data_IF_491330582461
#
_entry.id   IF_491330582461
#
_cell.length_a   1.000
_cell.length_b   1.000
_cell.length_c   1.000
_cell.angle_alpha   90.00
_cell.angle_beta   90.00
_cell.angle_gamma   90.00
#
_symmetry.space_group_name_H-M   'P 1'
#
loop_
_entity.id
_entity.type
_entity.pdbx_description
1 polymer ?
#
# COMPACT_ATOMS: atom_id res chain seq x y z
N UNK A 1 -1.80 -44.57 13.84
CA UNK A 1 -1.72 -43.17 14.21
C UNK A 1 -2.55 -42.56 13.21
N UNK A 2 -3.93 -42.64 12.88
CA UNK A 2 -4.85 -41.45 11.89
C UNK A 2 -4.10 -40.11 11.88
N UNK A 3 -3.45 -39.86 10.91
CA UNK A 3 -3.47 -38.04 10.46
C UNK A 3 -4.71 -37.48 11.14
N UNK A 4 -4.93 -36.96 11.82
CA UNK A 4 -6.25 -36.13 11.60
C UNK A 4 -6.03 -35.07 10.66
N UNK A 5 -6.84 -35.14 9.81
CA UNK A 5 -7.07 -34.02 8.53
C UNK A 5 -6.96 -32.57 8.90
N UNK A 6 -6.28 -32.07 9.01
CA UNK A 6 -6.79 -30.32 9.32
C UNK A 6 -7.55 -29.95 8.19
N UNK A 7 -8.76 -29.23 8.82
CA UNK A 7 -9.69 -28.72 8.19
C UNK A 7 -9.69 -27.14 8.34
N UNK A 8 -9.20 -26.79 7.12
CA UNK A 8 -9.46 -24.88 7.41
C UNK A 8 -11.28 -24.37 7.15
N UNK A 9 -11.44 -24.22 8.03
CA UNK A 9 -12.88 -23.96 8.13
C UNK A 9 -13.21 -22.63 6.87
N UNK A 10 -14.38 -22.72 6.27
CA UNK A 10 -14.39 -22.33 5.13
C UNK A 10 -14.69 -20.29 5.49
N UNK A 11 -14.88 -20.08 7.14
CA UNK A 11 -14.88 -19.15 7.42
C UNK A 11 -13.55 -18.12 7.38
N UNK A 12 -12.35 -18.83 6.81
CA UNK A 12 -10.56 -17.93 6.78
C UNK A 12 -11.62 -17.23 5.38
N UNK A 13 -12.38 -17.32 4.56
CA UNK A 13 -12.64 -16.52 3.86
C UNK A 13 -13.84 -15.34 4.30
N UNK A 14 -14.38 -15.08 5.20
CA UNK A 14 -14.97 -13.73 5.55
C UNK A 14 -13.58 -13.38 6.66
N UNK A 15 -12.83 -13.66 7.09
CA UNK A 15 -11.27 -12.99 7.65
C UNK A 15 -11.02 -12.50 6.51
N UNK A 16 -10.73 -12.70 5.57
CA UNK A 16 -10.17 -12.72 4.13
C UNK A 16 -10.91 -11.26 3.65
N UNK A 17 -12.42 -11.13 3.67
CA UNK A 17 -13.29 -10.25 3.23
C UNK A 17 -13.00 -8.63 4.35
N UNK A 18 -12.95 -9.11 5.27
CA UNK A 18 -13.28 -7.99 6.41
C UNK A 18 -12.13 -7.13 6.75
N UNK A 19 -10.80 -7.92 6.21
CA UNK A 19 -9.37 -7.44 6.24
C UNK A 19 -9.25 -6.66 4.90
N UNK A 20 -9.71 -7.11 3.99
CA UNK A 20 -9.82 -6.54 2.29
C UNK A 20 -10.48 -5.30 2.46
N UNK A 21 -11.80 -5.23 2.87
CA UNK A 21 -12.52 -4.37 2.95
C UNK A 21 -12.17 -3.05 3.77
N UNK A 22 -11.77 -3.44 5.47
CA UNK A 22 -10.89 -2.09 6.23
C UNK A 22 -9.72 -1.42 5.58
N UNK A 23 -9.14 -2.53 4.65
CA UNK A 23 -7.90 -2.23 4.04
C UNK A 23 -8.39 -1.11 2.96
N UNK A 24 -9.10 -1.34 2.05
CA UNK A 24 -9.79 -0.60 1.01
C UNK A 24 -10.53 0.65 1.43
N UNK A 25 -11.22 0.55 2.59
CA UNK A 25 -11.56 1.45 3.07
C UNK A 25 -10.47 2.94 3.92
N UNK A 26 -9.37 1.99 4.42
CA UNK A 26 -8.65 2.86 4.86
C UNK A 26 -7.70 4.12 3.96
N UNK A 27 -7.88 3.27 2.90
CA UNK A 27 -7.08 3.95 1.86
C UNK A 27 -8.17 5.10 0.76
N UNK A 28 -8.92 4.30 0.91
CA UNK A 28 -10.38 5.55 0.23
C UNK A 28 -10.13 6.73 0.95
N UNK A 29 -9.66 6.98 2.44
CA UNK A 29 -9.49 7.90 3.89
C UNK A 29 -8.68 8.96 2.85
N UNK A 30 -7.45 8.33 2.12
CA UNK A 30 -5.98 9.16 1.81
C UNK A 30 -6.88 9.68 0.84
N UNK A 31 -7.53 9.14 -0.45
CA UNK A 31 -8.12 9.41 -1.44
C UNK A 31 -9.07 10.68 -1.06
N UNK A 32 -9.87 10.34 -0.31
CA UNK A 32 -10.68 11.83 0.18
C UNK A 32 -9.89 13.03 0.78
N UNK A 33 -8.79 12.82 1.49
CA UNK A 33 -8.32 13.98 1.48
C UNK A 33 -7.31 14.29 0.28
N UNK A 34 -6.56 13.85 -0.50
CA UNK A 34 -6.22 14.48 -1.72
C UNK A 34 -7.34 15.07 -2.65
N UNK A 35 -8.84 14.30 -2.46
CA UNK A 35 -9.67 15.38 -3.20
C UNK A 35 -10.13 16.96 -2.68
N UNK A 36 -9.91 16.64 -1.52
CA UNK A 36 -10.31 18.15 -0.49
C UNK A 36 -9.15 19.16 -0.28
N UNK A 37 -7.89 18.71 -0.67
CA UNK A 37 -6.77 19.41 -0.37
C UNK A 37 -6.73 20.84 -0.56
N UNK A 38 -7.45 21.04 -2.07
CA UNK A 38 -7.40 22.50 -2.52
C UNK A 38 -8.55 23.26 -1.60
N UNK A 39 -9.86 22.79 -0.98
CA UNK A 39 -10.81 23.59 -0.17
C UNK A 39 -9.95 23.71 1.65
N UNK A 40 -8.99 22.52 1.80
CA UNK A 40 -8.75 22.79 2.95
C UNK A 40 -7.25 24.16 2.78
N UNK A 41 -6.67 24.36 1.84
CA UNK A 41 -5.49 25.44 1.65
C UNK A 41 -6.09 26.72 1.86
N UNK A 42 -7.29 27.00 1.19
CA UNK A 42 -8.17 27.97 1.25
C UNK A 42 -8.51 28.09 2.97
N UNK A 43 -9.27 27.23 3.44
CA UNK A 43 -10.01 27.33 4.99
C UNK A 43 -9.11 27.90 5.67
N UNK A 44 -7.53 27.47 5.75
CA UNK A 44 -7.18 27.27 7.12
C UNK A 44 -5.63 28.12 6.25
N UNK A 45 -5.88 29.30 5.31
CA UNK A 45 -4.69 29.57 4.81
C UNK A 45 -3.50 29.04 4.20
N UNK A 46 -3.31 28.22 4.13
CA UNK A 46 -2.14 27.21 4.01
C UNK A 46 -1.60 26.73 2.78
N UNK A 47 -0.57 26.58 2.57
CA UNK A 47 0.03 26.35 0.83
C UNK A 47 0.18 24.75 0.64
N UNK A 48 -0.47 24.32 -0.95
CA UNK A 48 -0.75 23.39 -1.42
C UNK A 48 0.53 22.29 -0.56
N UNK A 49 1.80 23.06 -0.02
CA UNK A 49 2.60 21.85 0.34
C UNK A 49 1.99 21.43 1.43
N UNK A 50 1.90 22.95 2.70
CA UNK A 50 1.39 22.26 3.66
C UNK A 50 0.17 21.20 3.79
N UNK A 51 -0.69 21.66 2.26
CA UNK A 51 -1.85 20.61 2.96
C UNK A 51 -2.01 19.34 2.07
N UNK A 52 -0.59 19.45 1.40
CA UNK A 52 0.35 17.61 1.05
C UNK A 52 1.10 17.11 2.58
N UNK A 53 0.79 17.63 3.84
CA UNK A 53 1.51 17.31 5.39
C UNK A 53 0.66 16.03 5.52
N UNK A 54 -1.17 16.39 4.82
CA UNK A 54 -2.02 15.46 5.55
C UNK A 54 -2.00 13.92 5.06
N UNK A 55 -1.25 13.85 3.65
CA UNK A 55 -1.07 12.83 3.18
C UNK A 55 0.34 12.22 3.84
N UNK A 56 1.55 12.94 4.11
CA UNK A 56 2.49 12.70 4.67
C UNK A 56 2.34 11.89 5.99
N UNK A 57 1.69 12.66 6.91
CA UNK A 57 1.25 12.48 8.19
C UNK A 57 0.58 10.92 8.16
N UNK A 58 -0.51 10.61 7.45
CA UNK A 58 -1.06 9.65 7.41
C UNK A 58 -0.32 8.48 7.01
N UNK A 59 0.65 8.80 6.04
CA UNK A 59 1.67 7.68 5.65
C UNK A 59 2.52 7.22 6.70
N UNK A 60 2.88 8.36 7.77
CA UNK A 60 3.74 8.10 8.74
C UNK A 60 2.97 7.50 9.67
N UNK A 61 1.40 7.41 10.08
CA UNK A 61 0.44 6.63 11.04
C UNK A 61 0.67 5.30 10.62
N UNK A 62 0.19 5.06 9.06
CA UNK A 62 0.64 4.05 8.63
C UNK A 62 1.64 3.20 8.78
N UNK A 63 2.49 3.96 8.87
CA UNK A 63 3.96 3.01 8.98
C UNK A 63 4.49 2.41 10.19
N UNK A 64 4.02 3.45 10.94
CA UNK A 64 4.07 3.48 12.68
C UNK A 64 3.39 1.83 13.19
N UNK A 65 2.07 2.78 12.82
CA UNK A 65 1.00 1.85 13.64
C UNK A 65 1.28 0.32 13.27
N UNK A 66 1.48 -0.10 11.97
CA UNK A 66 1.45 -1.82 11.23
C UNK A 66 2.90 -2.25 12.19
N UNK A 67 3.78 -1.12 11.94
CA UNK A 67 5.05 -1.81 12.88
C UNK A 67 4.67 -2.33 14.72
N UNK A 68 3.39 -1.23 15.05
CA UNK A 68 3.42 -1.36 16.54
C UNK A 68 2.38 -2.19 16.39
N UNK A 69 1.26 -2.61 15.97
CA UNK A 69 0.15 -3.08 15.88
C UNK A 69 0.86 -4.95 15.98
N UNK A 70 2.00 -5.18 14.89
CA UNK A 70 2.50 -6.35 14.34
C UNK A 70 2.93 -7.11 15.57
N UNK A 71 3.25 -6.34 16.76
CA UNK A 71 4.09 -6.55 18.10
C UNK A 71 2.39 -7.03 18.84
N UNK A 72 1.67 -5.86 18.63
CA UNK A 72 0.49 -5.98 19.64
C UNK A 72 -0.15 -7.44 19.13
N UNK A 73 -0.23 -7.81 18.05
CA UNK A 73 -0.95 -9.03 17.80
C UNK A 73 -0.21 -10.24 19.11
N UNK A 74 0.60 -10.78 18.97
CA UNK A 74 1.04 -11.50 20.02
C UNK A 74 0.64 -11.49 21.52
N UNK A 75 0.36 -10.13 22.09
CA UNK A 75 -0.36 -9.63 23.25
C UNK A 75 -2.05 -9.99 23.47
N UNK A 76 -2.39 -8.81 22.32
CA UNK A 76 -3.92 -9.03 22.53
C UNK A 76 -4.63 -9.90 20.98
N UNK A 77 -3.94 -10.68 20.60
CA UNK A 77 -4.56 -11.28 18.98
C UNK A 77 -4.66 -10.25 18.36
N UNK A 78 -4.94 -11.03 17.49
CA UNK A 78 -5.67 -10.40 16.16
C UNK A 78 -6.20 -9.47 15.92
N UNK A 79 -8.05 -9.74 16.57
CA UNK A 79 -9.07 -9.09 17.00
C UNK A 79 -8.45 -7.76 17.80
N UNK A 80 -8.28 -8.07 18.67
CA UNK A 80 -7.68 -6.91 19.91
C UNK A 80 -6.66 -6.15 19.13
N UNK A 81 -5.77 -6.66 18.33
CA UNK A 81 -5.18 -5.07 17.37
C UNK A 81 -5.53 -4.63 16.35
N UNK A 82 -6.41 -5.05 15.62
CA UNK A 82 -7.31 -4.81 14.75
C UNK A 82 -8.39 -3.71 15.17
N UNK A 83 -8.83 -4.20 16.39
CA UNK A 83 -9.49 -3.36 16.37
C UNK A 83 -9.06 -2.00 16.92
N UNK A 84 -8.05 -2.07 18.24
CA UNK A 84 -7.60 -1.14 18.31
C UNK A 84 -7.15 0.10 17.30
N UNK A 85 -6.81 -0.43 15.93
CA UNK A 85 -6.37 0.00 15.06
C UNK A 85 -7.65 0.47 14.23
N UNK A 86 -8.36 0.21 13.83
CA UNK A 86 -10.11 0.76 13.18
C UNK A 86 -10.39 1.92 14.49
N UNK A 87 -10.50 1.74 15.56
CA UNK A 87 -10.80 2.41 16.61
C UNK A 87 -9.94 4.03 16.35
N UNK A 88 -9.27 4.14 15.98
CA UNK A 88 -7.97 5.05 16.20
C UNK A 88 -8.03 5.77 15.04
N UNK A 89 -8.28 5.00 13.89
CA UNK A 89 -8.77 5.39 12.47
C UNK A 89 -10.04 6.06 12.57
N UNK A 90 -11.32 5.81 13.31
CA UNK A 90 -12.44 6.46 13.32
C UNK A 90 -12.17 8.14 13.98
N UNK A 91 -11.33 7.46 15.06
CA UNK A 91 -11.62 8.99 16.02
C UNK A 91 -10.17 9.77 15.16
N UNK A 92 -9.48 9.64 14.29
CA UNK A 92 -8.81 10.75 13.06
C UNK A 92 -9.75 10.99 12.19
N UNK A 93 -10.99 10.25 11.67
CA UNK A 93 -11.24 10.62 10.49
C UNK A 93 -12.55 11.87 11.31
N UNK A 94 -13.00 11.36 11.99
CA UNK A 94 -14.28 12.07 13.13
C UNK A 94 -13.67 13.33 13.71
N UNK A 95 -12.47 13.10 14.18
CA UNK A 95 -12.28 14.29 14.51
C UNK A 95 -11.51 15.48 13.64
N UNK A 96 -11.03 15.12 12.09
CA UNK A 96 -10.78 16.06 11.39
C UNK A 96 -11.87 17.48 11.09
N UNK A 97 -13.34 17.30 10.86
CA UNK A 97 -13.87 18.21 10.62
C UNK A 97 -14.56 18.71 12.15
N UNK A 98 -14.21 18.27 12.88
CA UNK A 98 -14.30 19.07 14.11
C UNK A 98 -13.38 19.91 14.59
N UNK A 99 -12.18 20.04 14.13
CA UNK A 99 -11.12 20.84 14.54
C UNK A 99 -11.10 22.79 13.81
N UNK A 100 -10.50 23.30 13.92
CA UNK A 100 -10.08 24.50 13.33
C UNK A 100 -8.97 25.05 13.13
N UNK A 101 -8.13 23.53 14.25
CA UNK A 101 -6.41 23.89 14.21
C UNK A 101 -5.82 23.27 13.17
N UNK A 102 -5.08 23.43 11.74
CA UNK A 102 -4.28 22.67 11.30
C UNK A 102 -3.94 21.54 11.95
N UNK A 103 -2.61 21.70 12.60
CA UNK A 103 -1.91 21.05 13.16
C UNK A 103 -2.62 19.83 14.24
N UNK A 104 -3.42 20.05 14.83
CA UNK A 104 -4.73 19.02 15.21
C UNK A 104 -5.20 18.32 14.30
N UNK A 105 -5.50 18.77 13.24
CA UNK A 105 -5.86 18.12 12.29
C UNK A 105 -4.51 16.92 11.40
N UNK A 106 -3.46 17.61 11.53
CA UNK A 106 -2.31 16.30 10.92
C UNK A 106 -2.62 15.10 12.24
N UNK A 107 -2.72 15.65 13.70
CA UNK A 107 -2.64 14.62 14.25
C UNK A 107 -3.92 13.74 14.13
N UNK A 108 -4.93 14.03 13.85
CA UNK A 108 -5.93 13.01 13.42
C UNK A 108 -5.39 12.59 11.81
N UNK A 109 -5.05 13.06 11.20
CA UNK A 109 -4.70 12.30 9.95
C UNK A 109 -3.37 10.89 10.51
N UNK A 110 -2.71 11.39 10.95
CA UNK A 110 -1.65 10.52 12.34
C UNK A 110 -2.55 9.20 12.96
N UNK A 111 -3.71 9.79 13.48
CA UNK A 111 -4.31 8.33 13.74
C UNK A 111 -5.10 7.51 12.53
N UNK A 112 -5.78 8.24 12.15
CA UNK A 112 -6.47 7.76 10.56
C UNK A 112 -5.63 6.60 9.67
N UNK A 113 -4.46 7.18 9.45
CA UNK A 113 -3.41 6.21 8.87
C UNK A 113 -2.77 5.35 9.74
N UNK A 114 -2.88 4.97 10.85
CA UNK A 114 -2.49 4.41 12.08
C UNK A 114 -3.36 2.99 11.44
N UNK A 115 -4.69 3.03 11.65
CA UNK A 115 -5.83 2.17 11.31
C UNK A 115 -5.96 1.55 9.88
N UNK A 116 -5.04 1.26 9.28
CA UNK A 116 -4.28 0.64 7.70
C UNK A 116 -3.94 -0.81 8.44
N UNK A 117 -4.84 -1.30 8.16
CA UNK A 117 -4.43 -2.91 9.25
C UNK A 117 -3.63 -3.81 8.41
N UNK A 118 -2.56 -3.43 6.91
CA UNK A 118 -2.36 -4.21 6.11
C UNK A 118 -1.46 -5.40 6.74
N UNK A 119 -0.73 -4.64 7.51
CA UNK A 119 0.50 -5.95 8.30
C UNK A 119 -0.12 -7.02 9.30
N UNK A 120 -1.63 -6.39 9.78
CA UNK A 120 -2.92 -7.51 10.69
C UNK A 120 -3.30 -8.41 9.54
N UNK A 121 -3.66 -7.65 8.26
CA UNK A 121 -4.66 -8.58 6.90
C UNK A 121 -3.84 -9.51 7.19
N UNK A 122 -2.78 -9.35 6.34
CA UNK A 122 -1.30 -10.19 5.99
C UNK A 122 -1.72 -11.33 7.05
N UNK A 123 -1.15 -11.35 7.95
CA UNK A 123 -0.79 -12.15 9.03
C UNK A 123 -2.01 -12.92 9.52
N UNK A 124 -2.97 -12.48 9.85
CA UNK A 124 -4.21 -13.10 9.68
C UNK A 124 -4.32 -14.33 8.89
N UNK A 125 -4.38 -14.11 7.04
CA UNK A 125 -4.62 -14.77 6.47
C UNK A 125 -3.42 -15.70 6.18
N UNK A 126 -1.96 -15.49 7.03
CA UNK A 126 -0.95 -16.29 6.98
C UNK A 126 -1.65 -18.10 8.11
N UNK A 127 -2.28 -17.21 8.70
CA UNK A 127 -2.42 -17.82 10.26
C UNK A 127 -3.74 -18.85 9.52
N UNK A 128 -4.89 -18.39 8.59
CA UNK A 128 -6.23 -18.54 8.59
C UNK A 128 -5.61 -19.87 6.91
N UNK A 129 -4.67 -19.33 5.95
CA UNK A 129 -4.87 -20.27 5.13
C UNK A 129 -3.76 -21.33 5.17
N UNK A 130 -4.58 -22.19 4.06
CA UNK A 130 -3.12 -23.18 3.59
C UNK A 130 -1.95 -22.96 3.02
N UNK A 131 -0.47 -23.54 3.01
CA UNK A 131 0.43 -23.09 2.55
C UNK A 131 0.59 -22.78 0.97
N UNK A 132 -0.43 -23.39 0.43
CA UNK A 132 -0.50 -23.29 -1.08
C UNK A 132 -1.87 -22.32 -1.17
N UNK A 133 -2.07 -21.67 -0.58
CA UNK A 133 -3.50 -20.38 -0.52
C UNK A 133 -2.59 -19.32 0.24
N UNK A 134 -2.21 -19.20 0.73
CA UNK A 134 -0.83 -18.28 1.64
C UNK A 134 -0.79 -16.87 0.15
N UNK A 135 -0.20 -17.28 -0.30
CA UNK A 135 0.08 -16.06 -1.55
C UNK A 135 -1.08 -15.32 -2.84
N UNK A 136 -2.25 -16.21 -2.49
CA UNK A 136 -3.89 -16.10 -3.32
C UNK A 136 -4.03 -14.99 -1.82
N UNK A 137 -4.34 -15.33 -0.82
CA UNK A 137 -4.80 -14.43 0.36
C UNK A 137 -4.43 -13.41 0.48
N UNK A 138 -2.80 -13.33 0.72
CA UNK A 138 -1.90 -12.16 0.64
C UNK A 138 -1.80 -11.12 -0.29
N UNK A 139 -2.18 -11.80 -1.54
CA UNK A 139 -2.26 -11.01 -2.73
C UNK A 139 -3.72 -10.18 -3.28
N UNK A 140 -5.01 -10.66 -2.34
CA UNK A 140 -5.94 -10.29 -2.41
C UNK A 140 -6.11 -9.01 -1.37
N UNK A 141 -5.45 -9.30 -0.18
CA UNK A 141 -4.97 -8.25 0.93
C UNK A 141 -4.93 -7.11 0.40
N UNK A 142 -3.09 -7.19 -0.47
CA UNK A 142 -2.37 -6.12 -1.19
C UNK A 142 -3.54 -5.35 -2.12
N UNK A 143 -4.27 -6.12 -3.09
CA UNK A 143 -5.01 -5.18 -3.78
C UNK A 143 -6.20 -4.64 -3.29
N UNK A 144 -6.58 -4.85 -2.04
CA UNK A 144 -7.47 -3.80 -1.27
C UNK A 144 -6.48 -1.94 -1.15
N UNK A 145 -5.22 -2.25 -1.31
CA UNK A 145 -4.73 -1.03 -1.30
C UNK A 145 -5.18 -0.44 -2.52
N UNK A 146 -5.09 -0.52 -3.59
CA UNK A 146 -4.96 -0.38 -4.66
C UNK A 146 -6.54 -0.03 -5.58
N UNK A 147 -7.46 -0.72 -4.89
CA UNK A 147 -8.67 -0.77 -5.25
C UNK A 147 -9.12 0.50 -3.71
N UNK A 148 -8.75 0.25 -2.77
CA UNK A 148 -9.27 1.51 -1.82
C UNK A 148 -8.47 3.17 -2.50
N UNK A 149 -7.40 3.22 -2.88
CA UNK A 149 -7.13 4.16 -3.70
C UNK A 149 -8.06 4.70 -4.77
N UNK A 150 -8.95 3.85 -5.48
CA UNK A 150 -9.34 3.83 -7.08
C UNK A 150 -10.91 4.42 -6.68
N UNK A 151 -11.30 3.63 -5.62
CA UNK A 151 -12.87 3.90 -5.28
C UNK A 151 -12.77 4.83 -4.53
N UNK A 152 -11.90 5.43 -3.84
CA UNK A 152 -11.72 6.39 -2.65
C UNK A 152 -11.89 7.72 -3.37
N UNK A 153 -11.46 7.95 -4.82
CA UNK A 153 -11.37 9.16 -5.30
C UNK A 153 -13.23 9.36 -5.81
N UNK A 154 -13.98 8.01 -6.54
CA UNK A 154 -15.15 8.56 -6.84
C UNK A 154 -16.03 8.69 -5.52
N UNK A 155 -15.53 7.56 -4.55
CA UNK A 155 -16.66 7.54 -3.07
C UNK A 155 -16.57 9.26 -2.26
N UNK A 156 -15.34 9.73 -2.73
CA UNK A 156 -15.24 11.54 -1.95
C UNK A 156 -15.53 12.19 -2.94
N UNK A 157 -15.84 11.92 -4.35
CA UNK A 157 -16.21 13.01 -4.89
C UNK A 157 -18.35 12.69 -4.34
N UNK A 158 -18.50 11.86 -4.92
CA UNK A 158 -20.21 11.49 -4.33
C UNK A 158 -20.67 12.24 -2.55
N UNK A 159 -19.97 11.73 -1.81
CA UNK A 159 -19.45 12.16 -0.51
C UNK A 159 -19.75 13.63 -0.48
N UNK A 160 -18.42 14.36 -0.99
CA UNK A 160 -18.53 15.75 -1.13
C UNK A 160 -19.90 16.61 -1.74
N UNK A 161 -20.19 16.09 -3.03
CA UNK A 161 -22.13 16.40 -3.79
C UNK A 161 -22.90 15.82 -2.28
N UNK A 162 -23.08 15.20 -1.54
CA UNK A 162 -24.20 14.80 -1.06
C UNK A 162 -24.18 16.07 0.45
N UNK A 163 -22.66 15.78 0.41
CA UNK A 163 -22.93 16.50 1.91
C UNK A 163 -22.86 18.19 2.21
N UNK A 164 -22.24 18.84 0.92
CA UNK A 164 -22.04 19.84 0.37
C UNK A 164 -20.60 20.57 1.09
N UNK A 165 -20.22 19.52 1.45
CA UNK A 165 -18.95 20.08 2.14
C UNK A 165 -17.71 18.96 2.42
N UNK A 166 -16.80 19.49 2.66
CA UNK A 166 -15.51 18.31 2.93
C UNK A 166 -16.16 17.96 4.03
N UNK A 167 -16.34 19.12 5.13
CA UNK A 167 -16.14 18.07 7.11
C UNK A 167 -17.86 17.13 6.42
N UNK A 168 -18.41 17.50 5.84
CA UNK A 168 -19.56 16.52 5.75
C UNK A 168 -19.52 15.53 4.97
N UNK A 169 -18.63 15.49 4.34
CA UNK A 169 -17.69 14.38 3.78
C UNK A 169 -16.98 13.22 4.89
N UNK A 170 -16.27 14.27 5.16
CA UNK A 170 -15.24 13.43 6.67
C UNK A 170 -16.45 12.71 7.77
N UNK A 171 -17.16 14.13 8.02
CA UNK A 171 -18.21 13.00 8.90
C UNK A 171 -18.95 11.31 8.69
N UNK A 172 -19.68 11.77 7.11
CA UNK A 172 -20.12 10.71 6.47
C UNK A 172 -19.15 9.43 6.53
N UNK A 173 -18.02 9.92 6.18
CA UNK A 173 -16.71 8.42 5.97
C UNK A 173 -16.43 8.25 7.07
N UNK A 174 -16.62 8.62 8.38
CA UNK A 174 -16.25 8.34 9.37
C UNK A 174 -17.69 7.40 10.21
N UNK A 175 -18.86 8.39 9.86
CA UNK A 175 -19.80 7.16 10.24
C UNK A 175 -20.04 5.41 9.47
N UNK A 176 -19.35 5.43 8.53
CA UNK A 176 -19.30 4.59 7.52
C UNK A 176 -18.30 3.27 7.82
N UNK A 177 -17.25 3.96 7.80
CA UNK A 177 -16.01 3.57 8.96
C UNK A 177 -16.48 3.22 10.18
N UNK A 178 -17.56 3.41 10.95
CA UNK A 178 -17.58 3.44 12.09
C UNK A 178 -18.80 1.90 12.55
N UNK A 179 -19.50 2.14 11.54
CA UNK A 179 -20.62 0.56 11.18
C UNK A 179 -19.19 -0.35 10.63
N UNK A 180 -18.11 -0.22 9.96
CA UNK A 180 -17.82 -1.26 9.28
C UNK A 180 -16.19 -2.19 10.13
N UNK A 181 -16.24 -0.68 11.59
CA UNK A 181 -15.41 -1.78 12.58
C UNK A 181 -16.22 -2.32 13.75
N UNK A 182 -17.73 -1.83 13.84
CA UNK A 182 -18.53 -2.51 14.64
C UNK A 182 -18.64 -3.91 13.74
N UNK A 183 -18.70 -4.08 12.50
CA UNK A 183 -19.00 -5.76 11.76
C UNK A 183 -17.47 -5.89 11.85
N UNK A 184 -16.61 -5.71 11.95
CA UNK A 184 -15.20 -5.90 11.96
C UNK A 184 -15.13 -6.73 13.38
N UNK A 185 -15.37 -5.88 14.18
CA UNK A 185 -15.11 -6.09 15.78
C UNK A 185 -16.07 -7.44 16.19
N UNK A 186 -17.08 -7.64 15.20
CA UNK A 186 -18.02 -9.12 15.16
C UNK A 186 -17.44 -10.25 14.62
N UNK A 187 -17.28 -10.19 13.37
CA UNK A 187 -16.41 -10.99 12.33
C UNK A 187 -15.13 -11.00 12.95
N UNK A 188 -13.86 -10.82 13.23
CA UNK A 188 -12.71 -10.80 13.19
C UNK A 188 -12.33 -11.65 14.35
N UNK A 189 -11.84 -12.91 14.26
CA UNK A 189 -11.66 -14.20 15.37
C UNK A 189 -10.07 -14.61 14.94
N UNK A 190 -10.10 -15.19 16.46
CA UNK A 190 -8.42 -15.58 16.07
C UNK A 190 -8.47 -16.87 15.90
N UNK A 191 -7.49 -17.31 15.09
CA UNK A 191 -6.86 -18.64 14.70
C UNK A 191 -7.07 -19.76 15.38
N UNK A 192 -7.98 -20.67 15.30
CA UNK A 192 -7.85 -21.91 16.85
C UNK A 192 -6.78 -22.58 16.72
N UNK A 193 -6.32 -22.98 17.83
CA UNK A 193 -4.91 -23.72 18.43
C UNK A 193 -4.94 -25.28 17.32
N UNK A 194 -5.85 -25.73 16.84
CA UNK A 194 -6.00 -26.86 15.45
C UNK A 194 -6.00 -26.67 14.28
N UNK A 195 -5.93 -25.62 13.55
CA UNK A 195 -5.69 -25.01 12.54
C UNK A 195 -4.59 -24.83 12.20
N UNK A 196 -3.67 -24.49 12.59
CA UNK A 196 -2.02 -24.68 12.01
C UNK A 196 -1.63 -25.80 11.27
N UNK A 197 -1.23 -26.54 10.53
CA UNK A 197 -0.94 -27.85 9.65
C UNK A 197 0.61 -27.99 10.27
N UNK A 198 0.14 -28.76 10.79
CA UNK A 198 2.03 -29.91 11.13
C UNK A 198 2.03 -30.33 9.52
N UNK A 199 2.01 -29.42 8.46
CA UNK A 199 2.22 -29.37 7.34
C UNK A 199 4.26 -29.91 7.50
N UNK A 200 4.36 -30.79 8.37
CA UNK A 200 6.26 -31.16 8.28
C UNK A 200 7.63 -30.61 7.87
N UNK A 201 7.10 -29.21 7.46
CA UNK A 201 8.39 -28.49 6.91
C UNK A 201 9.25 -28.03 8.58
N UNK A 202 9.56 -28.99 8.93
CA UNK A 202 10.83 -28.15 9.94
C UNK A 202 11.52 -27.24 8.94
N UNK A 203 11.05 -26.23 9.09
CA UNK A 203 11.89 -24.50 8.96
C UNK A 203 12.94 -25.09 10.15
N UNK A 204 14.27 -25.38 9.73
CA UNK A 204 14.91 -25.42 10.29
C UNK A 204 15.79 -23.81 10.63
N UNK A 205 15.53 -23.37 11.54
CA UNK A 205 16.42 -21.51 11.28
C UNK A 205 17.73 -21.85 10.49
N UNK A 206 18.43 -21.30 9.54
CA UNK A 206 19.85 -21.58 9.37
C UNK A 206 20.52 -20.55 10.83
N UNK A 207 21.17 -21.03 11.57
CA UNK A 207 22.25 -20.90 12.04
C UNK A 207 23.26 -20.53 11.41
N UNK A 208 23.97 -18.94 11.66
CA UNK A 208 25.10 -18.95 10.72
C UNK A 208 25.77 -20.28 11.96
N UNK A 209 27.15 -20.36 10.87
CA UNK A 209 28.17 -21.12 11.70
C UNK A 209 28.61 -20.87 13.67
N UNK A 210 28.56 -19.91 13.88
CA UNK A 210 28.66 -19.33 14.64
C UNK A 210 27.38 -19.07 15.86
N UNK A 211 26.00 -19.39 15.75
CA UNK A 211 25.03 -19.66 16.48
C UNK A 211 24.61 -18.55 16.83
N UNK A 212 25.04 -17.39 15.96
CA UNK A 212 24.85 -15.82 15.94
C UNK A 212 23.58 -15.30 15.08
N UNK A 213 22.26 -14.79 15.57
CA UNK A 213 21.18 -14.54 14.55
C UNK A 213 21.40 -13.58 13.57
N UNK A 214 20.98 -13.95 12.45
CA UNK A 214 21.41 -13.21 11.00
C UNK A 214 20.59 -11.36 11.51
N UNK A 215 21.42 -10.31 11.41
CA UNK A 215 21.22 -8.97 11.17
C UNK A 215 20.88 -8.53 9.93
N UNK A 216 19.72 -8.47 9.17
CA UNK A 216 19.19 -8.15 7.96
C UNK A 216 19.74 -6.77 7.50
N UNK A 217 20.02 -6.00 8.53
CA UNK A 217 19.85 -4.61 8.21
C UNK A 217 21.54 -4.27 8.31
N UNK A 218 22.45 -5.20 8.44
CA UNK A 218 24.06 -5.04 7.90
C UNK A 218 24.34 -5.80 6.55
N UNK A 219 23.37 -5.79 5.76
CA UNK A 219 24.15 -6.54 4.52
C UNK A 219 22.98 -5.42 3.45
N UNK A 220 23.89 -5.35 2.56
CA UNK A 220 23.58 -4.01 0.97
C UNK A 220 22.33 -4.67 1.04
N UNK A 221 22.20 -6.17 0.46
CA UNK A 221 21.17 -6.55 0.13
C UNK A 221 19.43 -6.17 0.71
N UNK A 222 19.79 -6.04 1.69
CA UNK A 222 18.67 -5.92 2.79
C UNK A 222 17.81 -3.91 2.37
N UNK A 223 19.61 -3.48 2.16
CA UNK A 223 19.06 -2.13 2.16
C UNK A 223 18.34 -1.67 0.49
N UNK A 224 18.67 -2.49 -0.17
CA UNK A 224 17.85 -1.91 -1.73
C UNK A 224 16.72 -2.87 -1.86
N UNK A 225 16.61 -3.80 -1.04
CA UNK A 225 15.32 -4.20 -1.25
C UNK A 225 14.14 -3.05 -0.20
N UNK A 226 14.88 -2.68 0.54
CA UNK A 226 14.36 -1.75 1.10
C UNK A 226 13.91 0.20 0.33
N UNK A 227 15.09 0.03 -0.48
CA UNK A 227 15.11 0.81 -1.67
C UNK A 227 13.67 0.67 -2.68
N UNK A 228 13.98 -0.82 -3.18
CA UNK A 228 12.86 -1.56 -4.15
C UNK A 228 10.78 -0.35 -3.86
N UNK A 229 11.02 -0.28 -2.42
CA UNK A 229 9.85 -0.40 -1.88
C UNK A 229 9.65 0.72 -1.70
N UNK A 230 11.03 1.41 -1.17
CA UNK A 230 10.67 3.03 -0.76
C UNK A 230 10.22 3.71 -2.42
N UNK A 231 10.91 3.12 -3.60
CA UNK A 231 10.82 3.91 -4.97
C UNK A 231 9.13 3.65 -5.61
N UNK A 232 8.70 2.15 -4.97
CA UNK A 232 7.02 1.79 -5.38
C UNK A 232 6.39 2.70 -4.33
N UNK A 233 6.96 2.84 -3.42
CA UNK A 233 5.37 3.82 -2.95
C UNK A 233 5.45 5.20 -3.29
N UNK A 234 6.87 5.59 -3.73
CA UNK A 234 7.44 6.88 -4.00
C UNK A 234 6.51 7.11 -5.31
N UNK A 235 6.08 5.87 -6.64
CA UNK A 235 5.26 6.37 -7.25
C UNK A 235 4.04 6.14 -7.24
N UNK A 236 3.56 4.94 -6.70
CA UNK A 236 2.13 4.77 -6.10
C UNK A 236 1.34 5.91 -5.35
N UNK A 237 1.86 6.14 -4.46
CA UNK A 237 1.34 7.34 -3.29
C UNK A 237 1.91 8.90 -4.01
N UNK A 238 2.91 9.03 -4.64
CA UNK A 238 2.90 10.18 -5.38
C UNK A 238 2.25 10.69 -6.43
N UNK A 239 1.97 9.67 -7.52
CA UNK A 239 1.17 9.75 -8.46
C UNK A 239 -0.22 9.92 -8.16
N UNK A 240 -0.82 9.22 -7.28
CA UNK A 240 -1.89 9.20 -6.67
C UNK A 240 -2.40 10.48 -6.09
N UNK A 241 -0.97 11.28 -5.70
CA UNK A 241 -1.89 12.37 -4.80
C UNK A 241 -1.50 13.69 -5.37
N UNK A 242 -1.15 13.35 -6.71
CA UNK A 242 -1.52 14.72 -7.84
C UNK A 242 -2.19 14.38 -8.93
N UNK A 243 -2.29 13.36 -9.13
CA UNK A 243 -3.42 12.82 -10.56
C UNK A 243 -4.55 13.82 -10.51
N UNK A 244 -5.46 13.93 -9.61
CA UNK A 244 -6.91 14.64 -9.27
C UNK A 244 -7.06 15.94 -10.10
N UNK A 245 -5.55 16.42 -9.13
CA UNK A 245 -5.53 17.98 -9.14
C UNK A 245 -4.70 18.44 -10.54
N UNK A 246 -3.85 17.71 -10.88
CA UNK A 246 -3.54 17.95 -12.59
C UNK A 246 -4.66 17.87 -13.65
N UNK A 247 -5.48 16.55 -13.18
CA UNK A 247 -6.82 17.28 -14.47
C UNK A 247 -7.85 18.29 -14.02
N UNK A 248 -8.13 18.49 -12.73
CA UNK A 248 -8.65 19.06 -13.08
C UNK A 248 -7.64 20.75 -13.06
N UNK A 249 -7.20 20.82 -13.50
CA UNK A 249 -6.03 21.87 -13.61
C UNK A 249 -6.14 21.74 -15.30
N UNK A 250 -6.22 20.49 -15.74
CA UNK A 250 -6.59 20.61 -17.61
C UNK A 250 -7.74 20.81 -17.91
N UNK A 251 -8.98 21.24 -16.98
CA UNK A 251 -10.36 21.47 -17.32
C UNK A 251 -11.36 20.24 -17.09
N UNK A 252 -10.60 19.15 -16.74
CA UNK A 252 -11.53 17.80 -16.39
C UNK A 252 -12.32 17.92 -14.76
N UNK A 253 -13.63 18.00 -15.11
CA UNK A 253 -14.64 18.03 -13.65
C UNK A 253 -13.72 16.87 -12.94
N UNK A 254 -14.55 17.47 -11.43
CA UNK A 254 -13.98 16.34 -10.38
C UNK A 254 -14.81 15.20 -10.15
N UNK A 255 -15.41 15.07 -11.31
CA UNK A 255 -16.29 13.50 -11.63
C UNK A 255 -15.01 12.33 -12.62
N UNK A 256 -14.36 13.71 -13.67
CA UNK A 256 -13.73 12.85 -14.71
C UNK A 256 -12.22 12.75 -14.12
N UNK A 257 -11.89 13.16 -13.17
CA UNK A 257 -10.52 13.04 -12.46
C UNK A 257 -10.48 11.91 -11.42
N UNK A 258 -12.36 11.95 -10.89
CA UNK A 258 -12.22 10.62 -9.52
C UNK A 258 -12.17 9.15 -10.41
N UNK A 259 -13.00 9.32 -11.96
CA UNK A 259 -13.04 8.35 -12.42
C UNK A 259 -11.92 7.70 -13.38
N UNK A 260 -10.77 8.61 -13.83
CA UNK A 260 -9.18 8.06 -13.70
C UNK A 260 -8.49 7.54 -12.61
N UNK A 261 -9.01 8.14 -11.48
CA UNK A 261 -8.27 7.85 -10.26
C UNK A 261 -8.83 6.25 -9.87
N UNK A 262 -9.89 5.97 -10.34
CA UNK A 262 -11.03 4.80 -9.91
C UNK A 262 -10.30 3.79 -11.20
N UNK A 263 -9.78 4.00 -12.35
CA UNK A 263 -9.36 2.72 -13.18
C UNK A 263 -7.96 2.98 -12.83
N UNK A 264 -7.19 3.57 -12.41
CA UNK A 264 -5.96 3.34 -11.94
C UNK A 264 -6.06 2.34 -10.61
N UNK A 265 -7.02 2.32 -9.84
CA UNK A 265 -7.18 1.08 -8.45
C UNK A 265 -7.57 0.18 -9.42
N UNK A 266 -8.75 0.21 -10.31
CA UNK A 266 -9.06 -1.27 -10.62
C UNK A 266 -7.83 -1.85 -11.18
N UNK A 267 -6.91 -1.26 -12.29
CA UNK A 267 -6.03 -2.17 -12.81
C UNK A 267 -5.04 -2.65 -12.11
N UNK A 268 -4.94 -2.03 -11.08
CA UNK A 268 -4.02 -2.46 -10.02
C UNK A 268 -4.29 -3.66 -9.03
N UNK A 269 -5.67 -3.70 -8.83
CA UNK A 269 -6.00 -5.25 -8.31
C UNK A 269 -5.90 -6.17 -9.18
N UNK A 270 -5.87 -6.06 -10.44
CA UNK A 270 -5.25 -7.15 -11.69
C UNK A 270 -4.67 -7.38 -11.90
N UNK A 271 -3.31 -5.93 -11.78
CA UNK A 271 -1.93 -6.13 -12.41
C UNK A 271 -1.01 -6.60 -10.94
N UNK A 272 -1.55 -6.50 -9.67
CA UNK A 272 -0.93 -7.07 -8.54
C UNK A 272 -0.89 -8.36 -8.55
N UNK A 273 -1.81 -9.82 -8.61
CA UNK A 273 -1.50 -10.94 -9.02
C UNK A 273 -0.95 -11.10 -10.41
N UNK A 274 -0.78 -10.63 -11.25
CA UNK A 274 -0.28 -11.05 -12.93
C UNK A 274 1.17 -10.64 -12.85
N UNK A 275 1.76 -9.33 -11.83
CA UNK A 275 2.80 -9.39 -11.59
C UNK A 275 3.63 -10.75 -10.67
N UNK A 276 3.00 -11.54 -9.76
CA UNK A 276 3.41 -12.69 -9.02
C UNK A 276 3.19 -14.00 -10.62
N UNK A 277 1.87 -13.88 -11.22
CA UNK A 277 1.87 -14.93 -12.44
C UNK A 277 3.40 -14.99 -13.17
N UNK A 278 3.53 -13.72 -13.67
CA UNK A 278 4.86 -13.65 -14.71
C UNK A 278 5.96 -14.34 -13.79
N UNK A 279 6.32 -13.95 -12.68
CA UNK A 279 7.19 -13.82 -12.09
C UNK A 279 7.33 -15.59 -11.87
N UNK A 280 6.37 -16.27 -11.57
CA UNK A 280 6.76 -17.93 -11.11
C UNK A 280 6.02 -18.39 -12.48
N UNK A 281 5.68 -17.88 -13.65
CA UNK A 281 6.11 -18.27 -15.05
C UNK A 281 7.31 -18.33 -15.73
N UNK A 282 8.34 -17.23 -15.07
CA UNK A 282 9.80 -17.39 -15.46
C UNK A 282 10.19 -18.37 -14.74
N UNK A 283 10.17 -18.24 -13.44
CA UNK A 283 10.66 -19.77 -12.59
C UNK A 283 10.17 -21.04 -13.13
N UNK A 284 8.96 -21.36 -13.36
CA UNK A 284 8.56 -22.43 -14.10
C UNK A 284 9.69 -22.87 -15.23
N UNK A 285 9.77 -22.17 -16.21
CA UNK A 285 11.05 -21.77 -17.45
C UNK A 285 12.56 -21.88 -17.05
N UNK A 286 12.70 -21.96 -15.62
CA UNK A 286 14.09 -22.53 -15.21
C UNK A 286 14.89 -21.06 -14.67
N UNK A 287 14.21 -20.15 -14.41
CA UNK A 287 15.35 -18.93 -13.91
C UNK A 287 15.18 -19.40 -12.60
N UNK A 288 16.37 -18.59 -12.11
CA UNK A 288 16.78 -18.21 -11.01
C UNK A 288 15.44 -17.39 -9.98
N UNK A 289 14.96 -17.74 -9.02
CA UNK A 289 13.67 -17.23 -8.13
C UNK A 289 14.13 -15.97 -8.18
N UNK A 290 14.99 -15.58 -7.79
CA UNK A 290 15.31 -14.08 -6.90
C UNK A 290 15.44 -13.60 -8.30
N UNK A 291 16.05 -14.05 -9.63
CA UNK A 291 16.21 -13.35 -11.06
C UNK A 291 15.13 -13.05 -11.55
N UNK A 292 13.63 -13.87 -11.72
CA UNK A 292 12.95 -13.76 -12.38
C UNK A 292 11.81 -12.62 -11.50
N UNK A 293 11.75 -13.00 -10.16
CA UNK A 293 11.22 -11.50 -9.33
C UNK A 293 11.75 -10.25 -9.47
N UNK A 294 13.15 -9.77 -9.43
CA UNK A 294 14.07 -8.60 -9.43
C UNK A 294 13.66 -8.44 -11.40
N UNK A 295 13.47 -9.17 -12.26
CA UNK A 295 13.20 -8.76 -13.35
C UNK A 295 11.74 -8.65 -13.73
N UNK A 296 10.91 -8.95 -13.24
CA UNK A 296 8.84 -8.58 -13.18
C UNK A 296 9.28 -7.04 -12.52
N UNK A 297 9.93 -7.02 -10.97
CA UNK A 297 9.94 -5.72 -10.80
C UNK A 297 10.28 -4.68 -11.50
N UNK A 298 11.61 -4.71 -11.90
CA UNK A 298 11.82 -3.96 -12.97
C UNK A 298 11.44 -3.31 -14.27
N UNK A 299 11.09 -4.66 -14.95
CA UNK A 299 10.77 -4.78 -16.50
C UNK A 299 9.17 -3.98 -16.70
N UNK A 300 8.10 -5.25 -16.39
CA UNK A 300 7.07 -4.98 -16.21
C UNK A 300 6.26 -3.98 -15.61
N UNK A 301 6.84 -4.16 -14.09
CA UNK A 301 6.83 -2.84 -13.42
C UNK A 301 6.95 -1.32 -13.32
N UNK A 302 8.22 -1.38 -12.79
CA UNK A 302 9.18 0.12 -12.63
C UNK A 302 9.23 0.60 -14.24
N UNK A 303 9.97 -0.30 -15.18
CA UNK A 303 10.17 0.59 -16.62
C UNK A 303 8.56 1.20 -17.08
N UNK A 304 7.42 0.63 -16.84
CA UNK A 304 6.50 0.47 -17.86
C UNK A 304 5.93 1.45 -16.77
N UNK A 305 5.98 1.81 -15.52
CA UNK A 305 5.68 3.35 -14.58
C UNK A 305 6.51 4.17 -15.07
N UNK A 306 7.24 4.36 -15.23
CA UNK A 306 8.36 5.72 -15.65
C UNK A 306 8.20 6.04 -16.96
N UNK A 307 8.13 4.77 -18.24
CA UNK A 307 8.14 5.97 -19.48
C UNK A 307 6.51 6.15 -19.56
N UNK A 308 5.54 5.35 -19.17
CA UNK A 308 4.20 6.20 -18.92
C UNK A 308 3.51 7.15 -18.21
N UNK A 309 4.07 8.00 -16.89
CA UNK A 309 4.22 8.92 -16.10
C UNK A 309 5.25 9.90 -16.36
N UNK A 310 6.19 9.61 -17.58
CA UNK A 310 6.63 10.95 -18.44
C UNK A 310 6.22 11.09 -19.65
N UNK A 311 5.34 10.11 -20.33
CA UNK A 311 4.11 10.35 -21.35
C UNK A 311 2.89 10.91 -21.22
N UNK A 312 2.42 10.73 -19.54
CA UNK A 312 1.11 11.40 -19.46
C UNK A 312 0.90 13.00 -19.30
N UNK A 313 1.72 13.86 -19.39
CA UNK A 313 1.66 15.08 -19.30
C UNK A 313 1.50 15.73 -20.16
N UNK A 314 1.94 14.27 -21.14
CA UNK A 314 2.24 14.96 -22.79
C UNK A 314 0.95 14.98 -23.93
N UNK A 315 0.14 13.60 -23.00
CA UNK A 315 -0.88 13.46 -24.01
C UNK A 315 -2.39 13.23 -22.99
N UNK A 316 -2.06 13.67 -21.84
CA UNK A 316 -3.54 13.76 -20.79
C UNK A 316 -4.43 15.17 -21.73
N UNK A 317 -3.64 15.86 -21.90
CA UNK A 317 -4.83 16.93 -22.25
C UNK A 317 -5.50 16.71 -23.85
N UNK A 318 -4.74 15.92 -24.50
CA UNK A 318 -5.45 15.77 -25.93
C UNK A 318 -7.12 15.02 -25.82
N UNK A 319 -7.81 14.41 -25.00
CA UNK A 319 -9.16 14.27 -24.84
C UNK A 319 -8.57 13.06 -23.23
N UNK A 320 -10.50 13.04 -22.92
CA UNK A 320 -10.22 12.68 -21.27
C UNK A 320 -9.92 11.04 -21.79
N UNK A 321 -10.60 10.59 -22.60
CA UNK A 321 -10.45 9.24 -23.67
C UNK A 321 -9.01 8.49 -23.31
N UNK A 322 -8.04 9.47 -23.57
CA UNK A 322 -6.71 9.53 -24.11
C UNK A 322 -6.06 9.86 -22.29
N UNK A 323 -6.47 10.23 -21.42
CA UNK A 323 -5.97 10.53 -20.56
C UNK A 323 -6.37 9.11 -19.48
N UNK A 324 -7.62 8.58 -19.71
CA UNK A 324 -7.75 7.29 -18.70
C UNK A 324 -6.68 6.44 -19.67
N UNK A 325 -6.71 5.85 -20.31
CA UNK A 325 -5.80 5.07 -21.12
C UNK A 325 -4.81 5.11 -20.67
N UNK A 326 -4.05 6.57 -20.61
CA UNK A 326 -2.80 6.73 -19.62
C UNK A 326 -2.84 6.26 -18.39
N UNK A 327 -3.63 7.01 -17.97
CA UNK A 327 -3.72 6.33 -16.07
C UNK A 327 -3.89 5.09 -15.81
N UNK A 328 -4.89 3.80 -16.70
CA UNK A 328 -4.70 2.51 -16.67
C UNK A 328 -3.48 1.76 -16.54
N UNK A 329 -2.38 2.63 -17.71
CA UNK A 329 -0.94 2.05 -18.51
C UNK A 329 0.12 2.78 -16.82
N UNK A 330 -0.06 3.54 -16.37
CA UNK A 330 -0.10 3.85 -15.37
C UNK A 330 -0.12 3.50 -13.82
N UNK A 331 -1.16 2.56 -13.39
CA UNK A 331 -1.89 2.16 -12.71
C UNK A 331 -0.90 0.08 -12.65
N UNK A 332 -1.07 0.23 -13.89
CA UNK A 332 -0.63 -1.05 -14.09
C UNK A 332 1.17 -1.51 -13.63
N UNK A 333 1.81 -0.70 -14.16
CA UNK A 333 3.14 -0.51 -13.81
C UNK A 333 3.62 -1.08 -12.40
N UNK A 334 2.92 -0.25 -11.12
CA UNK A 334 3.53 -0.08 -10.30
C UNK A 334 2.96 -1.40 -9.35
N UNK A 335 1.55 -1.35 -9.20
CA UNK A 335 1.03 -2.76 -8.45
C UNK A 335 1.68 -4.08 -8.71
N UNK A 336 2.12 -4.07 -9.99
CA UNK A 336 2.35 -5.30 -10.66
C UNK A 336 3.97 -5.66 -9.76
N UNK A 337 4.77 -4.77 -9.17
CA UNK A 337 5.52 -4.70 -8.31
C UNK A 337 5.45 -5.25 -6.60
N UNK A 338 4.14 -5.21 -6.78
CA UNK A 338 3.69 -5.23 -5.11
C UNK A 338 4.00 -6.82 -5.03
N UNK A 339 3.65 -7.74 -5.58
CA UNK A 339 3.78 -9.18 -5.41
C UNK A 339 5.00 -9.34 -5.41
N UNK A 340 6.16 -8.82 -6.42
CA UNK A 340 7.00 -9.54 -6.29
C UNK A 340 8.63 -9.05 -5.32
N UNK A 341 7.92 -7.76 -5.07
CA UNK A 341 9.19 -6.72 -4.21
C UNK A 341 8.89 -7.39 -2.57
N UNK A 342 7.27 -7.98 -2.09
CA UNK A 342 7.49 -8.39 -1.14
C UNK A 342 7.86 -9.55 -0.58
N UNK A 343 7.84 -10.40 -1.74
CA UNK A 343 8.46 -12.25 -1.64
C UNK A 343 10.48 -12.09 -1.56
N UNK A 344 10.73 -10.85 -2.38
CA UNK A 344 12.34 -10.84 -2.15
C UNK A 344 12.98 -10.72 -1.13
N UNK A 345 12.53 -10.34 -0.05
CA UNK A 345 13.25 -11.00 1.28
C UNK A 345 13.26 -12.47 1.75
N UNK A 346 11.86 -13.31 1.39
CA UNK A 346 12.06 -14.18 1.86
C UNK A 346 13.11 -15.03 0.49
N UNK A 347 13.41 -14.47 -0.35
CA UNK A 347 14.25 -15.44 -1.27
C UNK A 347 16.04 -14.99 -1.36
N UNK A 348 15.94 -14.18 -0.65
CA UNK A 348 17.25 -13.58 -0.52
C UNK A 348 17.93 -14.16 1.03
N UNK A 349 17.12 -14.00 2.13
CA UNK A 349 17.50 -14.60 3.53
C UNK A 349 16.89 -15.89 3.32
N UNK A 350 16.58 -16.19 3.37
CA UNK A 350 16.25 -17.94 3.82
C UNK A 350 16.52 -18.32 4.62
N UNK A 351 15.88 -17.80 5.69
CA UNK A 351 15.44 -17.56 7.01
C UNK A 351 13.97 -16.44 7.64
N UNK A 352 13.07 -17.56 8.04
CA UNK A 352 12.40 -16.58 7.95
C UNK A 352 11.96 -15.18 9.14
N UNK A 353 12.85 -15.25 10.40
CA UNK A 353 13.01 -14.49 11.36
C UNK A 353 13.77 -13.63 10.55
N UNK A 354 14.84 -13.54 10.01
CA UNK A 354 15.28 -12.70 9.80
C UNK A 354 14.52 -11.90 8.15
N UNK A 355 14.36 -12.73 7.45
CA UNK A 355 12.79 -12.30 6.65
C UNK A 355 11.92 -11.21 7.41
N UNK A 356 11.23 -12.00 8.53
CA UNK A 356 10.17 -10.95 9.14
C UNK A 356 10.71 -9.67 9.70
N UNK A 357 12.15 -9.74 10.20
CA UNK A 357 12.56 -8.42 10.57
C UNK A 357 12.90 -7.41 9.52
N UNK A 358 13.60 -8.16 8.41
CA UNK A 358 13.64 -7.16 7.13
C UNK A 358 12.01 -6.11 6.65
N UNK A 359 11.08 -7.38 6.55
CA UNK A 359 9.72 -6.91 6.33
C UNK A 359 9.41 -5.88 7.33
N UNK A 360 9.43 -5.85 8.47
CA UNK A 360 9.28 -4.76 9.29
C UNK A 360 10.18 -3.42 8.81
N UNK A 361 11.05 -3.24 8.48
CA UNK A 361 11.95 -2.54 7.65
C UNK A 361 11.52 -1.93 6.35
N UNK A 362 11.00 -2.86 6.19
CA UNK A 362 10.62 -2.33 4.66
C UNK A 362 9.38 -1.61 4.76
N UNK A 363 8.41 -2.22 5.85
CA UNK A 363 7.54 -1.00 5.90
C UNK A 363 7.58 0.17 6.77
N UNK A 364 8.31 -0.06 7.25
CA UNK A 364 8.78 1.68 8.53
C UNK A 364 9.97 2.51 7.72
N UNK A 365 10.27 2.03 6.80
CA UNK A 365 11.45 3.05 6.03
C UNK A 365 11.28 2.94 4.53
N UNK A 366 10.66 1.91 4.10
CA UNK A 366 10.34 1.98 2.07
C UNK A 366 9.13 2.07 2.27
N UNK A 367 8.45 1.51 2.98
CA UNK A 367 6.45 1.77 2.29
C UNK A 367 6.83 3.56 3.41
N UNK A 368 7.04 3.25 4.55
CA UNK A 368 7.30 4.75 5.03
C UNK A 368 7.50 6.01 4.04
N UNK A 369 8.89 6.09 4.17
CA UNK A 369 9.80 6.70 3.59
C UNK A 369 9.16 7.38 2.05
N UNK A 370 8.96 6.48 1.67
CA UNK A 370 8.44 6.78 0.05
C UNK A 370 7.18 7.18 0.17
N UNK A 371 6.25 7.03 1.24
CA UNK A 371 4.68 7.52 1.40
C UNK A 371 4.72 8.93 1.67
N UNK A 372 5.51 9.15 2.87
CA UNK A 372 5.74 10.67 3.36
C UNK A 372 6.51 11.24 2.32
N UNK A 373 7.37 11.40 2.03
CA UNK A 373 8.56 12.10 1.09
C UNK A 373 7.37 12.36 -0.79
N UNK A 374 6.79 11.65 -0.72
CA UNK A 374 6.30 11.48 -2.51
C UNK A 374 5.47 12.76 -2.30
N UNK A 375 4.42 12.78 -1.67
CA UNK A 375 3.17 13.75 -1.71
C UNK A 375 3.99 15.44 -1.93
N UNK A 376 5.04 14.85 -0.85
CA UNK A 376 5.15 16.43 -0.57
C UNK A 376 6.28 17.27 -1.46
N UNK A 377 7.00 16.18 -2.06
CA UNK A 377 8.10 16.64 -2.99
C UNK A 377 7.14 16.92 -4.48
N UNK A 378 6.23 15.86 -4.87
CA UNK A 378 5.61 16.15 -5.78
C UNK A 378 4.92 17.47 -6.01
N UNK A 379 3.90 17.59 -4.85
CA UNK A 379 3.52 19.22 -5.20
C UNK A 379 4.24 19.97 -4.89
N UNK A 380 5.30 20.12 -4.26
CA UNK A 380 6.25 21.34 -4.22
C UNK A 380 7.14 21.29 -5.56
N UNK A 381 7.30 20.40 -5.99
CA UNK A 381 7.93 20.47 -7.65
C UNK A 381 6.78 21.35 -8.73
N UNK A 382 5.66 20.56 -8.50
CA UNK A 382 4.73 20.61 -9.27
C UNK A 382 4.47 22.63 -8.81
N UNK A 383 4.07 22.95 -7.82
CA UNK A 383 4.17 24.66 -7.34
C UNK A 383 5.32 25.29 -7.92
N UNK A 384 6.40 24.79 -7.74
CA UNK A 384 7.17 25.21 -8.32
C UNK A 384 8.05 25.73 -9.47
N UNK A 385 7.92 24.46 -10.20
CA UNK A 385 8.56 24.09 -11.83
C UNK A 385 7.42 23.47 -12.64
N UNK A 386 6.23 23.38 -12.36
CA UNK A 386 4.67 23.04 -12.68
C UNK A 386 5.03 21.73 -12.90
N UNK A 387 3.95 20.86 -13.46
CA UNK A 387 3.08 19.62 -13.40
C UNK A 387 4.50 18.58 -14.33
N UNK A 388 4.66 19.21 -15.31
CA UNK A 388 5.96 18.56 -16.19
C UNK A 388 7.09 18.05 -15.66
N UNK A 389 7.41 19.05 -15.06
CA UNK A 389 8.58 18.51 -14.00
C UNK A 389 8.33 17.84 -12.46
N UNK A 390 6.67 17.59 -12.15
CA UNK A 390 6.29 16.86 -10.76
C UNK A 390 6.69 15.30 -11.74
N UNK A 391 5.84 15.09 -13.04
CA UNK A 391 5.85 13.62 -13.83
C UNK A 391 7.10 13.43 -13.86
N UNK A 392 7.69 14.36 -14.31
CA UNK A 392 9.49 14.12 -14.18
C UNK A 392 10.18 13.26 -13.06
N UNK A 393 10.29 14.30 -12.01
CA UNK A 393 10.67 13.95 -10.99
C UNK A 393 9.77 12.22 -10.30
N UNK A 394 8.89 12.12 -9.97
CA UNK A 394 8.06 10.98 -10.23
C UNK A 394 8.48 9.87 -10.97
N UNK A 395 8.56 9.84 -12.07
CA UNK A 395 9.43 8.90 -13.05
C UNK A 395 10.88 8.91 -12.77
N UNK A 396 11.94 9.65 -12.28
CA UNK A 396 12.86 9.26 -11.88
C UNK A 396 12.99 8.53 -10.54
N UNK A 397 12.04 8.04 -9.98
CA UNK A 397 12.13 7.33 -8.81
C UNK A 397 11.70 6.07 -9.54
N UNK A 398 11.02 5.92 -10.57
CA UNK A 398 10.85 4.55 -11.22
C UNK A 398 12.08 3.81 -12.26
N UNK A 399 12.58 5.12 -12.23
CA UNK A 399 13.72 4.92 -12.77
C UNK A 399 14.75 4.07 -11.80
N UNK A 400 15.17 4.45 -10.99
CA UNK A 400 15.81 4.28 -9.70
C UNK A 400 15.84 2.99 -9.65
N UNK A 401 14.02 2.64 -9.14
CA UNK A 401 13.67 1.29 -8.60
C UNK A 401 14.05 0.18 -9.63
N UNK A 402 13.74 0.70 -11.22
CA UNK A 402 14.65 -0.28 -12.49
C UNK A 402 15.99 -0.25 -12.12
N UNK A 403 16.80 0.44 -12.09
CA UNK A 403 18.32 0.36 -11.26
C UNK A 403 18.40 -0.58 -10.84
N UNK A 404 17.94 -0.57 -9.69
CA UNK A 404 18.17 -1.06 -8.33
C UNK A 404 17.57 -2.54 -8.16
N UNK A 405 16.67 -3.12 -8.83
CA UNK A 405 15.76 -4.62 -8.93
C UNK A 405 16.88 -5.08 -9.75
N UNK A 406 17.34 -4.59 -10.87
CA UNK A 406 18.20 -5.25 -11.60
C UNK A 406 19.60 -5.66 -11.48
N UNK A 407 20.28 -4.60 -10.76
CA UNK A 407 21.43 -4.89 -9.64
C UNK A 407 20.89 -5.86 -8.88
N UNK A 408 19.78 -5.63 -8.08
CA UNK A 408 19.97 -6.64 -7.12
C UNK A 408 20.43 -8.09 -6.77
N UNK A 409 19.97 -9.00 -8.06
CA UNK A 409 20.59 -10.41 -8.15
C UNK A 409 22.32 -10.33 -8.00
N UNK A 410 22.69 -9.66 -8.43
CA UNK A 410 24.02 -9.70 -8.19
C UNK A 410 24.73 -9.36 -6.77
N UNK A 411 24.28 -8.86 -5.93
CA UNK A 411 24.31 -8.86 -4.34
C UNK A 411 23.68 -9.89 -3.54
N UNK A 412 23.21 -10.98 -3.70
CA UNK A 412 22.80 -12.49 -3.31
C UNK A 412 24.01 -12.46 -2.57
N UNK A 413 23.04 -13.37 -1.41
CA UNK A 413 23.76 -13.34 0.28
C UNK A 413 24.42 -14.67 -0.28
N UNK A 414 25.83 -14.56 -0.36
CA UNK A 414 26.40 -16.05 -0.27
C UNK A 414 26.43 -16.98 0.87
N UNK A 415 25.84 -18.43 0.63
CA UNK A 415 25.98 -18.99 1.71
C UNK A 415 27.19 -19.14 2.07
#
# INVERSE_FOLDING_TARGET
>A
MTATKTVFPSYRWVILIINFAICAMAYAGLTLWSMVSGELAVTFNITSVQASLGSAIFMAGYAIGNYVESNLVSKIGYRGAGVLGVVLMIIGTLGIPMLNNYNLILVCRFLQGWGILWAIGVNSCVAWFPAHQRGLASGIIGGGLTFGIGIGGWVATMLIQIAGSWQGAFRTWGIILAVSAAIYAVLMREPGKDMYPDEGVEVTPVKKADGKRLNPFTTVTCWLCIAVLFFNCWQLIGYNSVLSNYLMELGYSAEQASTAVLLVGLIGVISTPVGGMISDGLVKKGWDPLKARAFTTAVPGFLVAAISTIVFPMVASMSFGVACVMAIICGWGVPVTNATSGALPMDLLQDEDAAGRMFGGNVLIGIGGGGILAPIVSVAVADSMGWTACFIVLALGAVAGVIISLALPKFKLQK
#
